data_IF_581241166682
#
_entry.id   IF_581241166682
#
_cell.length_a   1.000
_cell.length_b   1.000
_cell.length_c   1.000
_cell.angle_alpha   90.00
_cell.angle_beta   90.00
_cell.angle_gamma   90.00
#
_symmetry.space_group_name_H-M   'P 1'
#
loop_
_entity.id
_entity.type
_entity.pdbx_description
1 polymer ?
#
# COMPACT_ATOMS: atom_id res chain seq x y z
N UNK A 1 -7.90 3.65 -16.77
CA UNK A 1 -8.88 4.75 -16.66
C UNK A 1 -7.62 6.01 -15.71
N UNK A 2 -8.43 7.32 -16.09
CA UNK A 2 -7.51 8.37 -15.01
C UNK A 2 -8.89 8.68 -14.06
N UNK A 3 -9.84 7.85 -14.00
CA UNK A 3 -10.62 8.47 -12.88
C UNK A 3 -11.00 10.16 -13.04
N UNK A 4 -11.03 10.64 -14.58
CA UNK A 4 -11.20 11.99 -14.52
C UNK A 4 -10.11 13.15 -14.21
N UNK A 5 -9.00 12.42 -13.81
CA UNK A 5 -7.58 13.21 -13.67
C UNK A 5 -6.95 13.36 -14.31
N UNK A 6 -6.02 14.21 -14.45
CA UNK A 6 -5.00 14.79 -16.05
C UNK A 6 -3.94 13.98 -15.71
N UNK A 7 -3.32 13.32 -14.80
CA UNK A 7 -2.48 12.16 -14.78
C UNK A 7 -2.77 10.84 -14.15
N UNK A 8 -1.70 9.72 -14.86
CA UNK A 8 -1.71 7.88 -14.02
C UNK A 8 -1.42 8.32 -12.43
N UNK A 9 -0.62 8.77 -12.13
CA UNK A 9 -0.26 9.52 -10.54
C UNK A 9 -1.68 10.00 -9.76
N UNK A 10 -1.84 11.29 -10.48
CA UNK A 10 -3.21 12.04 -9.58
C UNK A 10 -4.34 10.82 -9.33
N UNK A 11 -4.56 9.52 -10.42
CA UNK A 11 -5.34 9.09 -11.17
C UNK A 11 -4.92 8.04 -9.46
N UNK A 12 -4.08 7.39 -9.62
CA UNK A 12 -3.94 6.77 -8.35
C UNK A 12 -4.06 7.31 -6.85
N UNK A 13 -3.66 8.97 -6.59
CA UNK A 13 -3.54 9.18 -5.48
C UNK A 13 -5.40 8.94 -5.23
N UNK A 14 -6.02 9.59 -6.31
CA UNK A 14 -7.85 9.75 -6.48
C UNK A 14 -8.86 8.34 -6.00
N UNK A 15 -7.75 7.51 -6.45
CA UNK A 15 -8.02 6.06 -6.29
C UNK A 15 -7.70 5.53 -4.37
N UNK A 16 -6.49 6.23 -3.92
CA UNK A 16 -5.91 5.85 -2.72
C UNK A 16 -7.25 6.49 -1.41
N UNK A 17 -7.25 8.33 -1.51
CA UNK A 17 -8.06 8.50 -1.23
C UNK A 17 -9.43 7.77 -0.82
N UNK A 18 -10.15 7.85 -1.91
CA UNK A 18 -11.46 7.02 -2.15
C UNK A 18 -11.59 5.98 -1.44
N UNK A 19 -10.65 5.04 -1.13
CA UNK A 19 -10.42 3.75 -0.48
C UNK A 19 -10.08 4.07 0.85
N UNK A 20 -9.56 5.08 1.43
CA UNK A 20 -9.34 5.51 2.69
C UNK A 20 -10.45 6.42 3.07
N UNK A 21 -11.45 7.04 2.33
CA UNK A 21 -12.67 7.86 2.25
C UNK A 21 -13.84 6.69 3.12
N UNK A 22 -13.63 5.62 1.93
CA UNK A 22 -14.80 4.48 2.10
C UNK A 22 -14.11 3.81 3.41
N UNK A 23 -13.11 3.80 4.33
CA UNK A 23 -12.98 2.47 4.80
C UNK A 23 -13.02 3.48 6.18
N UNK A 24 -13.26 4.74 6.69
CA UNK A 24 -13.49 5.81 6.93
C UNK A 24 -15.28 5.68 7.50
N UNK A 25 -15.75 5.87 6.41
CA UNK A 25 -17.50 5.67 6.03
C UNK A 25 -18.03 4.95 6.92
N UNK A 26 -17.02 3.25 6.52
CA UNK A 26 -17.98 2.04 6.96
C UNK A 26 -17.82 1.55 8.23
N UNK A 27 -16.53 2.42 8.85
CA UNK A 27 -16.31 2.78 10.34
C UNK A 27 -17.04 3.71 11.06
N UNK A 28 -17.85 4.34 10.35
CA UNK A 28 -18.57 5.74 11.13
C UNK A 28 -17.20 6.80 11.50
N UNK A 29 -16.43 6.83 11.01
CA UNK A 29 -15.94 7.69 11.50
C UNK A 29 -14.80 8.98 10.40
N UNK A 30 -14.01 10.00 10.75
CA UNK A 30 -13.64 11.23 9.94
C UNK A 30 -12.44 11.14 10.02
N UNK A 31 -11.64 11.50 9.26
CA UNK A 31 -10.55 11.87 9.22
C UNK A 31 -9.78 12.23 10.84
N UNK A 32 -10.19 13.62 11.35
CA UNK A 32 -9.86 14.10 12.64
C UNK A 32 -10.21 13.39 13.46
N UNK A 33 -10.45 11.84 13.74
CA UNK A 33 -10.44 10.77 14.19
C UNK A 33 -9.37 9.99 14.12
N UNK A 34 -8.15 10.28 13.38
CA UNK A 34 -6.77 9.45 13.35
C UNK A 34 -6.26 9.93 14.12
N UNK A 35 -5.06 9.61 14.72
CA UNK A 35 -4.11 10.42 14.97
C UNK A 35 -2.53 10.06 14.07
N UNK A 36 -2.89 9.10 13.25
CA UNK A 36 -1.71 8.83 12.29
C UNK A 36 -2.54 7.79 10.79
N UNK A 37 -1.83 8.08 9.77
CA UNK A 37 -2.05 7.30 8.34
C UNK A 37 -0.80 6.63 8.00
N UNK A 38 -0.98 5.70 7.59
CA UNK A 38 0.95 4.34 7.64
C UNK A 38 -0.08 4.48 5.90
N UNK A 39 0.68 4.95 4.55
CA UNK A 39 0.43 4.40 3.59
C UNK A 39 1.78 4.56 2.60
N UNK A 40 1.21 4.25 1.53
CA UNK A 40 2.48 3.93 0.82
C UNK A 40 1.80 3.86 -0.56
N UNK A 41 2.22 3.40 -1.86
CA UNK A 41 2.15 3.15 -3.50
C UNK A 41 3.52 2.65 -3.90
N UNK A 42 3.45 2.40 -5.27
CA UNK A 42 4.79 1.99 -5.95
C UNK A 42 5.18 3.37 -7.00
N UNK A 43 5.10 4.34 -6.31
CA UNK A 43 5.83 5.43 -7.35
C UNK A 43 6.65 5.97 -5.91
N UNK A 44 7.36 6.36 -6.88
CA UNK A 44 8.79 6.75 -6.37
C UNK A 44 8.84 8.04 -4.98
N UNK A 45 9.46 7.96 -3.74
CA UNK A 45 9.33 8.65 -2.91
C UNK A 45 7.45 8.71 -1.88
N UNK A 46 6.68 7.47 -2.71
CA UNK A 46 5.29 7.59 -2.17
C UNK A 46 4.58 9.12 -2.30
N UNK A 47 4.62 9.36 -3.66
CA UNK A 47 4.10 10.59 -4.10
C UNK A 47 2.31 10.35 -3.86
N UNK A 48 1.96 9.38 -4.77
CA UNK A 48 0.44 8.81 -4.70
C UNK A 48 -0.12 9.33 -3.57
N UNK A 49 0.62 8.22 -2.25
CA UNK A 49 -0.08 8.49 -0.69
C UNK A 49 0.09 9.42 -0.51
N UNK A 50 1.49 10.40 -0.83
CA UNK A 50 1.23 11.59 -0.15
C UNK A 50 0.48 12.49 -0.29
N UNK A 51 0.01 12.39 -1.73
CA UNK A 51 -0.97 13.91 -2.46
C UNK A 51 -2.55 12.94 -1.91
N UNK A 52 -2.65 11.82 -1.80
CA UNK A 52 -4.17 11.38 -1.26
C UNK A 52 -4.26 11.80 0.10
N UNK A 53 -3.12 11.83 1.22
CA UNK A 53 -2.79 12.16 2.42
C UNK A 53 -3.12 13.81 2.54
N UNK A 54 -2.47 14.16 1.71
CA UNK A 54 -2.30 15.93 1.96
C UNK A 54 -3.12 16.85 2.37
N UNK A 55 -4.43 16.44 2.52
CA UNK A 55 -5.31 17.56 2.88
C UNK A 55 -6.59 16.78 4.29
N UNK A 56 -5.56 15.79 4.59
CA UNK A 56 -5.97 15.04 5.76
C UNK A 56 -6.35 15.28 7.27
N UNK A 57 -5.37 16.53 7.08
CA UNK A 57 -4.79 17.30 8.75
C UNK A 57 -4.47 16.34 9.77
N UNK A 58 -3.61 15.15 9.26
CA UNK A 58 -3.50 14.06 10.12
C UNK A 58 -2.21 13.75 9.98
N UNK A 59 -1.30 13.46 11.20
CA UNK A 59 0.18 12.82 10.82
C UNK A 59 0.15 11.97 9.49
N UNK A 60 0.90 12.04 9.06
CA UNK A 60 1.53 10.96 7.81
C UNK A 60 2.43 10.23 7.67
N UNK A 61 2.82 8.88 7.90
CA UNK A 61 4.20 8.49 8.00
C UNK A 61 4.30 7.93 6.51
N UNK A 62 4.82 7.91 5.54
CA UNK A 62 5.34 7.37 4.60
C UNK A 62 5.59 5.54 4.53
N UNK A 63 5.48 4.54 3.85
CA UNK A 63 5.57 3.49 4.13
C UNK A 63 6.09 2.51 2.27
N UNK A 64 6.82 2.64 2.19
CA UNK A 64 7.82 2.13 0.99
C UNK A 64 8.27 0.60 0.69
N UNK A 65 7.16 -0.08 1.30
CA UNK A 65 7.54 -1.29 0.68
C UNK A 65 7.04 -1.97 -0.40
N UNK A 66 6.87 -1.44 -1.83
CA UNK A 66 6.17 -2.07 -2.57
C UNK A 66 5.02 -2.79 -2.52
N UNK A 67 5.21 -4.13 -2.70
CA UNK A 67 3.75 -5.34 -2.54
C UNK A 67 3.95 -5.67 -1.08
N UNK A 68 4.83 -5.10 -0.26
CA UNK A 68 4.35 -5.42 1.03
C UNK A 68 3.83 -4.24 1.83
N UNK A 69 3.84 -2.89 1.30
CA UNK A 69 3.29 -1.86 2.19
C UNK A 69 1.89 -1.98 2.62
N UNK A 70 1.00 -2.98 2.62
CA UNK A 70 -0.20 -3.22 3.23
C UNK A 70 0.01 -3.73 4.58
N UNK A 71 0.68 -4.93 4.31
CA UNK A 71 1.19 -5.55 5.61
C UNK A 71 1.75 -5.01 6.01
N UNK A 72 3.00 -3.87 5.91
CA UNK A 72 3.66 -3.17 6.63
C UNK A 72 3.19 -2.17 7.58
N UNK A 73 1.60 -1.94 7.00
CA UNK A 73 0.88 -0.93 7.68
C UNK A 73 0.38 -1.42 8.85
N UNK A 74 -0.36 -2.81 8.22
CA UNK A 74 -0.87 -3.10 9.53
C UNK A 74 0.23 -3.66 10.47
N UNK A 75 0.91 -4.61 10.08
CA UNK A 75 1.88 -4.72 11.28
C UNK A 75 2.28 -3.82 12.14
N UNK A 76 2.98 -2.22 11.47
CA UNK A 76 3.42 -1.36 12.34
C UNK A 76 2.17 -0.80 12.72
N UNK A 77 1.27 -0.19 12.35
CA UNK A 77 -0.08 0.60 12.89
C UNK A 77 -0.43 -0.58 14.15
N UNK A 78 -0.50 -2.27 14.03
CA UNK A 78 -1.40 -2.81 15.01
C UNK A 78 0.56 -2.49 16.28
N UNK A 79 1.27 -2.45 15.76
CA UNK A 79 2.42 -2.26 17.06
C UNK A 79 2.17 -0.61 17.45
N UNK A 80 2.03 -0.11 16.87
CA UNK A 80 2.03 1.73 17.57
C UNK A 80 0.40 1.40 18.53
N UNK A 81 -0.82 0.79 17.78
CA UNK A 81 -1.73 0.89 18.62
C UNK A 81 -1.68 0.05 20.00
N UNK A 82 -0.79 -1.04 19.77
CA UNK A 82 -0.50 -1.92 21.12
C UNK A 82 0.31 -1.31 22.47
N UNK A 83 1.63 -0.17 21.91
CA UNK A 83 2.54 0.62 22.78
C UNK A 83 1.39 1.71 22.99
N UNK A 84 0.24 1.97 22.90
CA UNK A 84 -0.36 2.97 23.13
C UNK A 84 0.19 4.62 22.57
N UNK A 85 0.49 4.30 21.38
CA UNK A 85 1.56 5.36 20.75
C UNK A 85 0.62 6.31 19.76
N UNK A 86 -0.71 5.58 19.25
CA UNK A 86 -1.89 5.92 19.06
C UNK A 86 -3.31 4.73 19.18
N UNK A 87 -4.15 5.98 19.33
CA UNK A 87 -5.38 5.39 19.32
C UNK A 87 -5.90 4.57 18.26
N UNK A 88 -5.86 5.28 17.47
CA UNK A 88 -6.42 4.89 16.12
C UNK A 88 -5.71 5.71 14.62
N UNK A 89 -5.61 4.31 13.92
CA UNK A 89 -4.92 4.84 13.04
C UNK A 89 -5.45 4.18 11.31
N UNK A 90 -4.88 4.64 10.09
CA UNK A 90 -5.07 4.10 9.02
C UNK A 90 -3.95 3.73 8.06
N UNK A 91 -4.20 2.16 8.18
CA UNK A 91 -3.39 1.56 6.90
C UNK A 91 -3.67 1.57 5.62
N UNK A 92 -3.26 1.98 4.66
CA UNK A 92 -3.49 1.98 3.19
C UNK A 92 -2.13 1.84 2.09
N UNK A 93 -3.04 1.37 0.96
CA UNK A 93 -1.92 0.77 -0.10
C UNK A 93 -2.94 1.17 -1.27
N UNK A 94 -1.87 1.61 -2.27
CA UNK A 94 -2.39 1.61 -3.75
C UNK A 94 -1.20 1.31 -4.75
N UNK A 95 -1.82 1.11 -6.17
CA UNK A 95 -0.86 0.77 -6.83
C UNK A 95 -1.86 1.27 -8.65
N UNK A 96 -1.46 1.83 -9.43
CA UNK A 96 -1.90 2.36 -10.77
C UNK A 96 -1.35 1.91 -11.54
N UNK A 97 -1.99 0.37 -12.32
CA UNK A 97 -0.98 0.01 -13.87
C UNK A 97 -0.06 0.81 -14.10
N UNK A 98 -0.35 1.88 -14.68
CA UNK A 98 0.07 3.03 -16.06
C UNK A 98 1.40 3.64 -15.21
N UNK A 99 1.49 4.40 -13.98
CA UNK A 99 1.92 4.72 -13.02
C UNK A 99 3.02 4.01 -12.89
N UNK A 100 2.57 2.71 -12.29
CA UNK A 100 3.48 1.38 -11.81
C UNK A 100 4.43 1.23 -12.97
N UNK A 101 3.95 0.55 -14.01
CA UNK A 101 4.83 0.16 -14.67
C UNK A 101 5.30 1.11 -15.95
N UNK A 102 5.16 2.40 -15.96
CA UNK A 102 6.38 3.84 -16.26
C UNK A 102 7.40 3.45 -15.75
N UNK A 103 7.26 3.34 -14.40
CA UNK A 103 8.43 3.95 -13.38
C UNK A 103 9.46 2.46 -13.20
N UNK A 104 8.74 1.37 -12.88
CA UNK A 104 9.42 -0.46 -12.61
C UNK A 104 9.80 -1.27 -14.05
N UNK A 105 8.57 -0.94 -14.70
CA UNK A 105 9.10 -1.77 -15.71
C UNK A 105 9.23 -0.74 -17.13
N UNK A 106 10.59 -1.30 -17.78
CA UNK A 106 10.93 -0.93 -18.84
C UNK A 106 10.31 -2.02 -19.87
N UNK A 107 10.22 -1.81 -21.32
CA UNK A 107 10.07 -0.44 -21.67
C UNK A 107 8.86 -0.53 -22.39
N UNK A 108 7.82 0.07 -21.71
CA UNK A 108 6.14 0.46 -22.04
C UNK A 108 6.03 1.75 -23.10
N UNK A 109 7.46 1.96 -23.00
CA UNK A 109 7.79 2.81 -24.52
C UNK A 109 7.80 3.49 -25.19
N UNK A 110 8.44 1.64 -25.69
CA UNK A 110 8.85 0.83 -26.46
C UNK A 110 8.04 -0.48 -27.54
N UNK A 111 7.05 -0.80 -26.59
CA UNK A 111 5.98 -1.43 -27.06
C UNK A 111 6.06 -2.89 -26.91
N UNK A 112 7.15 -2.90 -25.79
CA UNK A 112 7.73 -4.08 -26.05
C UNK A 112 6.77 -5.24 -25.66
N UNK A 113 7.05 -6.62 -26.53
CA UNK A 113 5.48 -7.68 -26.20
C UNK A 113 5.81 -8.03 -25.15
N UNK A 114 4.64 -8.63 -23.84
CA UNK A 114 5.17 -9.28 -22.96
C UNK A 114 5.24 -10.81 -22.90
N UNK A 115 6.12 -10.79 -21.98
CA UNK A 115 6.45 -12.82 -22.00
C UNK A 115 5.17 -12.95 -21.34
N UNK A 116 4.40 -14.67 -21.73
CA UNK A 116 3.48 -15.58 -20.91
C UNK A 116 3.55 -15.33 -19.59
N UNK A 117 4.61 -15.62 -19.16
CA UNK A 117 4.77 -15.57 -17.65
C UNK A 117 5.03 -14.37 -16.97
N UNK A 118 4.51 -12.93 -17.71
CA UNK A 118 5.01 -11.60 -17.12
C UNK A 118 4.15 -11.10 -15.96
N UNK A 119 4.06 -10.74 -14.95
CA UNK A 119 2.91 -10.56 -13.69
C UNK A 119 2.36 -8.97 -14.20
N UNK A 120 1.45 -8.92 -14.17
CA UNK A 120 0.71 -7.02 -14.46
C UNK A 120 0.46 -6.96 -12.52
N UNK A 121 0.95 -5.55 -12.80
CA UNK A 121 0.78 -4.89 -12.15
C UNK A 121 -1.20 -4.90 -11.61
N UNK A 122 -1.61 -4.74 -10.75
CA UNK A 122 -2.86 -4.05 -10.32
C UNK A 122 -3.36 -3.04 -10.14
N UNK A 123 -4.41 -2.39 -11.11
CA UNK A 123 -4.80 -0.92 -10.68
C UNK A 123 -6.03 -0.98 -9.50
N UNK A 124 -5.73 -0.79 -8.57
CA UNK A 124 -6.19 -0.86 -6.61
C UNK A 124 -5.94 -0.42 -5.61
N UNK A 125 -6.51 -0.04 -4.71
CA UNK A 125 -6.59 0.47 -3.66
C UNK A 125 -6.93 -0.02 -2.54
N UNK A 126 -6.43 0.01 -1.13
CA UNK A 126 -7.02 -0.64 0.26
C UNK A 126 -7.26 0.04 1.07
N UNK A 127 -7.78 0.37 2.06
CA UNK A 127 -7.24 1.13 3.30
C UNK A 127 -7.85 -0.12 4.43
N UNK A 128 -7.61 0.28 5.77
CA UNK A 128 -8.33 -0.70 7.23
C UNK A 128 -7.82 0.39 8.00
N UNK A 129 -8.73 0.66 9.36
CA UNK A 129 -8.56 1.48 9.80
C UNK A 129 -8.21 0.40 11.23
N UNK A 130 -7.23 0.90 12.57
CA UNK A 130 -6.84 -0.06 13.26
C UNK A 130 -7.15 0.69 14.42
N UNK A 131 -7.85 0.07 15.28
CA UNK A 131 -7.69 0.41 16.72
C UNK A 131 -7.80 -0.77 18.25
N UNK A 132 -7.92 -0.10 19.06
CA UNK A 132 -7.78 -0.85 20.31
C UNK A 132 -8.38 -2.11 20.03
N UNK A 133 -8.53 -3.10 20.80
CA UNK A 133 -9.15 -4.00 20.59
C UNK A 133 -11.09 -4.19 21.23
N UNK A 134 -12.07 -5.31 20.54
CA UNK A 134 -13.40 -4.66 20.42
C UNK A 134 -13.96 -3.58 19.80
N UNK A 135 -12.87 -2.98 18.93
CA UNK A 135 -13.22 -2.32 17.98
C UNK A 135 -13.86 -2.28 16.58
N UNK A 136 -13.79 -3.96 16.40
CA UNK A 136 -13.90 -4.82 15.43
C UNK A 136 -13.87 -6.18 15.67
N UNK A 137 -14.89 -7.04 15.07
CA UNK A 137 -14.88 -8.47 15.18
C UNK A 137 -13.89 -9.35 13.69
N UNK A 138 -12.70 -8.36 13.88
CA UNK A 138 -12.06 -8.58 12.92
C UNK A 138 -10.32 -8.39 13.72
N UNK A 139 -9.69 -9.21 14.16
CA UNK A 139 -8.49 -8.62 15.17
C UNK A 139 -7.16 -9.14 14.92
N UNK A 140 -6.07 -8.28 14.95
CA UNK A 140 -4.67 -8.58 13.95
C UNK A 140 -4.31 -9.17 15.55
N UNK A 141 -3.85 -10.53 15.34
CA UNK A 141 -3.66 -11.16 17.13
C UNK A 141 -1.89 -11.08 16.87
N UNK A 142 -1.42 -11.72 15.57
CA UNK A 142 -0.05 -11.48 15.35
C UNK A 142 0.58 -10.71 14.39
N UNK A 143 2.07 -10.38 14.95
CA UNK A 143 2.76 -9.35 13.74
C UNK A 143 4.20 -10.43 13.64
N UNK A 144 4.48 -10.93 12.45
CA UNK A 144 5.41 -11.39 12.01
C UNK A 144 6.71 -10.19 11.19
N UNK A 145 7.54 -9.78 11.46
CA UNK A 145 8.75 -9.24 10.56
C UNK A 145 9.76 -10.10 9.65
N UNK A 146 9.36 -10.13 8.64
CA UNK A 146 10.43 -11.05 8.09
C UNK A 146 11.83 -10.37 8.11
N UNK A 147 12.75 -11.21 6.84
CA UNK A 147 14.13 -10.88 6.68
C UNK A 147 14.17 -10.80 4.92
N UNK A 148 14.86 -9.90 4.30
CA UNK A 148 15.15 -10.31 3.33
C UNK A 148 15.82 -11.34 2.90
N UNK A 149 15.39 -11.84 1.91
CA UNK A 149 15.97 -13.18 1.27
C UNK A 149 16.21 -12.84 -0.38
N UNK A 150 17.84 -13.24 -0.82
CA UNK A 150 18.04 -13.25 -2.31
C UNK A 150 18.84 -14.00 -2.81
N UNK A 151 17.82 -14.37 -3.55
CA UNK A 151 18.29 -16.02 -4.46
C UNK A 151 18.84 -15.65 -5.86
N UNK A 152 19.66 -14.94 -6.10
CA UNK A 152 19.61 -14.35 -7.29
C UNK A 152 18.93 -14.21 -8.74
N UNK A 153 17.58 -13.97 -8.03
CA UNK A 153 16.61 -14.03 -10.04
C UNK A 153 16.91 -12.53 -10.05
N UNK A 154 17.08 -12.84 -11.67
CA UNK A 154 17.80 -12.22 -12.59
C UNK A 154 16.47 -11.40 -13.63
N UNK A 155 15.28 -12.28 -13.40
CA UNK A 155 14.17 -12.29 -14.37
C UNK A 155 12.96 -11.05 -14.00
N UNK A 156 13.28 -10.35 -14.24
CA UNK A 156 12.37 -8.88 -13.67
C UNK A 156 10.79 -9.13 -13.88
N UNK A 157 11.05 -10.08 -14.91
CA UNK A 157 9.04 -10.39 -15.24
C UNK A 157 8.54 -11.50 -14.54
N UNK A 158 9.37 -12.48 -13.83
CA UNK A 158 9.40 -13.38 -12.45
C UNK A 158 9.18 -12.60 -11.26
N UNK A 159 8.53 -12.04 -10.52
CA UNK A 159 8.82 -11.54 -9.61
C UNK A 159 7.90 -12.31 -8.26
N UNK A 160 7.06 -13.42 -8.50
CA UNK A 160 6.83 -14.54 -7.63
C UNK A 160 8.16 -15.32 -7.44
N UNK A 161 9.09 -15.45 -8.14
CA UNK A 161 10.18 -16.34 -8.12
C UNK A 161 11.15 -15.54 -6.96
N UNK A 162 10.70 -14.25 -6.98
CA UNK A 162 11.83 -13.56 -5.84
C UNK A 162 11.11 -13.50 -4.78
N UNK A 163 9.84 -13.16 -4.31
CA UNK A 163 8.94 -12.72 -3.15
C UNK A 163 8.58 -14.32 -2.95
N UNK A 164 8.39 -15.38 -3.28
CA UNK A 164 7.99 -16.71 -2.75
C UNK A 164 8.80 -16.94 -1.71
N UNK A 165 10.06 -16.66 -2.01
CA UNK A 165 11.95 -17.19 -1.11
C UNK A 165 11.30 -16.52 0.52
N UNK A 166 11.27 -15.13 0.64
CA UNK A 166 10.71 -14.51 1.38
C UNK A 166 9.46 -14.73 2.33
N UNK A 167 8.25 -14.87 1.47
CA UNK A 167 7.55 -15.25 2.18
C UNK A 167 7.28 -16.50 2.65
N UNK A 168 7.57 -17.32 1.81
CA UNK A 168 7.90 -19.12 2.85
C UNK A 168 9.21 -18.94 3.99
N UNK A 169 10.12 -18.36 4.30
CA UNK A 169 11.44 -17.99 4.90
C UNK A 169 10.31 -17.00 6.24
N UNK A 170 9.28 -16.35 5.64
CA UNK A 170 8.77 -15.49 7.13
C UNK A 170 7.61 -16.40 7.83
N UNK A 171 6.94 -17.83 7.06
CA UNK A 171 5.61 -18.12 7.60
C UNK A 171 6.80 -19.86 8.17
#
# INVERSE_FOLDING_TARGET
DRLGQKSWELAESELQKTAIDLALRKGGLHRRDLDLILAGDLLNQCIGSFLASMHANVPYLGQYGACSTMAQGLALGGCLVESGAADRLLAAASSHFCSAERQYRFPLAYGGQRTPTAQWTATAAGAAVLGAEGASDVCLTHVLFGKMVELGVKDANNMGAAMAPAACDTL
#
